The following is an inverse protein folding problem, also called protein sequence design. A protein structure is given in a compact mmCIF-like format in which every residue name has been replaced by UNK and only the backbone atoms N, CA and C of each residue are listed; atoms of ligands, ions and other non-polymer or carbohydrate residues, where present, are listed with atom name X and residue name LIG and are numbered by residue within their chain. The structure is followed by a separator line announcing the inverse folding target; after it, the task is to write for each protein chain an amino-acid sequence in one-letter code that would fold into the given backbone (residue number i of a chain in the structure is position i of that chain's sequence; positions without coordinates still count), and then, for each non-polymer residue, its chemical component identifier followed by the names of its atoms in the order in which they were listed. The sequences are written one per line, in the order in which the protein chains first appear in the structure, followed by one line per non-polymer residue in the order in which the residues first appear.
data_IF_396667913775
#
_entry.id   IF_396667913775
#
_cell.length_a   1.000
_cell.length_b   1.000
_cell.length_c   1.000
_cell.angle_alpha   90.00
_cell.angle_beta   90.00
_cell.angle_gamma   90.00
#
_symmetry.space_group_name_H-M   'P 1'
#
loop_
_entity.id
_entity.type
_entity.pdbx_description
1 polymer ?
#
# COMPACT_ATOMS: atom_id res chain seq x y z
N UNK A 1 17.87 -43.68 -40.31
CA UNK A 1 16.59 -44.04 -38.96
C UNK A 1 17.13 -43.26 -38.12
N UNK A 2 15.73 -42.39 -37.15
CA UNK A 2 15.93 -42.54 -35.95
C UNK A 2 16.63 -42.62 -35.14
N UNK A 3 17.07 -41.26 -34.16
CA UNK A 3 15.80 -40.69 -33.30
C UNK A 3 16.83 -38.95 -32.86
N UNK A 4 16.06 -38.36 -33.08
CA UNK A 4 16.88 -36.76 -32.51
C UNK A 4 15.81 -36.84 -31.10
N UNK A 5 16.44 -37.05 -30.03
CA UNK A 5 15.89 -36.90 -28.71
C UNK A 5 15.67 -35.22 -28.21
N UNK A 6 14.48 -34.87 -29.04
CA UNK A 6 14.48 -33.19 -28.67
C UNK A 6 14.37 -32.95 -27.00
N UNK A 7 14.83 -32.19 -26.80
CA UNK A 7 15.13 -31.66 -25.10
C UNK A 7 14.02 -30.55 -24.89
N UNK A 8 12.90 -30.94 -24.30
CA UNK A 8 12.46 -30.16 -23.90
C UNK A 8 12.28 -29.19 -22.48
N UNK A 9 13.04 -28.43 -22.94
CA UNK A 9 13.63 -27.28 -21.83
C UNK A 9 12.12 -26.40 -21.60
N UNK A 10 11.36 -26.95 -20.58
CA UNK A 10 10.09 -26.22 -19.88
C UNK A 10 10.61 -25.05 -19.29
N UNK A 11 10.57 -24.05 -19.98
CA UNK A 11 11.08 -22.89 -19.31
C UNK A 11 9.97 -22.36 -18.60
N UNK A 12 10.06 -22.99 -16.96
CA UNK A 12 8.87 -22.33 -16.10
C UNK A 12 8.94 -20.68 -15.77
N UNK A 13 8.49 -19.89 -16.64
CA UNK A 13 8.44 -18.17 -16.33
C UNK A 13 7.50 -18.30 -15.29
N UNK A 14 8.49 -18.35 -14.13
CA UNK A 14 8.10 -17.79 -12.76
C UNK A 14 7.92 -16.40 -13.09
N UNK A 15 7.28 -15.40 -13.24
CA UNK A 15 7.34 -14.56 -13.10
C UNK A 15 7.24 -13.86 -11.51
N UNK A 16 8.41 -13.68 -11.25
CA UNK A 16 8.66 -13.13 -9.62
C UNK A 16 7.81 -11.69 -9.75
N UNK A 17 6.70 -11.91 -8.85
CA UNK A 17 6.60 -10.16 -8.66
C UNK A 17 7.53 -9.48 -7.94
N UNK A 18 7.93 -8.85 -8.56
CA UNK A 18 8.83 -7.33 -8.24
C UNK A 18 8.07 -7.33 -6.73
N UNK A 19 8.85 -7.33 -5.42
CA UNK A 19 7.95 -7.02 -4.29
C UNK A 19 8.37 -5.23 -3.93
N UNK A 20 7.37 -4.84 -3.52
CA UNK A 20 7.33 -3.05 -3.37
C UNK A 20 9.15 -2.80 -2.31
N UNK A 21 10.20 -1.86 -2.50
CA UNK A 21 10.79 -1.86 -2.08
C UNK A 21 10.47 -0.67 -1.58
N UNK A 22 11.22 -0.68 -0.25
CA UNK A 22 11.48 1.13 0.49
C UNK A 22 11.85 1.97 -0.45
N UNK A 23 12.61 1.85 -1.46
CA UNK A 23 13.29 2.86 -2.53
C UNK A 23 12.28 3.50 -2.97
N UNK A 24 11.04 2.67 -4.06
CA UNK A 24 9.89 2.95 -4.38
C UNK A 24 8.97 3.49 -3.51
N UNK A 25 8.80 3.29 -2.30
CA UNK A 25 7.61 3.71 -1.66
C UNK A 25 8.02 5.36 -1.49
N UNK A 26 9.59 5.68 -0.82
CA UNK A 26 9.94 6.75 -0.71
C UNK A 26 10.38 7.58 -2.57
N UNK A 27 10.20 7.08 -3.62
CA UNK A 27 10.29 7.73 -4.76
C UNK A 27 9.20 8.20 -5.10
N UNK A 28 7.55 7.05 -5.18
CA UNK A 28 6.52 7.31 -5.57
C UNK A 28 5.46 7.80 -4.84
N UNK A 29 5.26 7.89 -3.64
CA UNK A 29 4.27 7.59 -2.59
C UNK A 29 4.72 8.77 -1.63
N UNK A 30 5.69 8.96 -1.46
CA UNK A 30 6.01 10.28 -0.22
C UNK A 30 6.24 11.54 -1.13
N UNK A 31 5.14 12.41 -0.60
CA UNK A 31 5.37 13.99 -0.83
C UNK A 31 4.10 14.42 -1.76
N UNK A 32 3.22 13.30 -2.27
CA UNK A 32 2.16 13.51 -2.43
C UNK A 32 0.87 13.12 -2.12
N UNK A 33 -0.28 13.84 -2.28
CA UNK A 33 -1.75 13.74 -1.56
C UNK A 33 -2.62 12.79 -2.13
N UNK A 34 -2.30 11.62 -1.19
CA UNK A 34 -3.28 9.84 -1.75
C UNK A 34 -4.33 10.16 -1.32
N UNK A 35 -5.43 10.22 -2.21
CA UNK A 35 -6.98 10.28 -1.87
C UNK A 35 -7.21 8.87 -1.75
N UNK A 36 -7.89 8.23 -0.71
CA UNK A 36 -8.46 7.08 -0.81
C UNK A 36 -10.11 7.27 -1.28
N UNK A 37 -10.30 6.35 -2.38
CA UNK A 37 -11.26 6.28 -3.47
C UNK A 37 -12.15 4.52 -3.32
N UNK A 38 -11.80 3.76 -2.61
CA UNK A 38 -12.18 2.54 -2.07
C UNK A 38 -11.76 2.08 -1.21
N UNK A 39 -12.33 0.77 -0.22
CA UNK A 39 -11.92 -0.03 0.34
C UNK A 39 -12.75 -1.40 0.28
N UNK A 40 -11.65 -1.85 0.30
CA UNK A 40 -11.85 -3.20 0.19
C UNK A 40 -11.89 -4.08 1.46
N UNK A 41 -12.71 -4.89 1.73
CA UNK A 41 -12.84 -5.80 2.98
C UNK A 41 -13.58 -7.64 2.63
N UNK A 42 -12.60 -8.26 2.98
CA UNK A 42 -13.59 -9.63 2.50
C UNK A 42 -13.54 -10.11 0.46
N UNK A 43 -13.09 -9.24 0.29
CA UNK A 43 -13.33 -9.05 -1.64
C UNK A 43 -14.32 -8.62 -1.74
N UNK A 44 -14.90 -7.61 -1.16
CA UNK A 44 -15.75 -6.52 -1.39
C UNK A 44 -15.48 -5.39 -1.26
N UNK A 45 -15.35 -4.31 -2.70
CA UNK A 45 -15.22 -2.89 -2.69
C UNK A 45 -16.49 -2.35 -2.32
N UNK A 46 -16.15 -1.63 -1.34
CA UNK A 46 -16.88 -0.19 -1.17
C UNK A 46 -16.83 1.23 -1.37
N UNK A 47 -17.57 1.86 -2.33
CA UNK A 47 -17.17 3.26 -1.98
C UNK A 47 -17.42 3.88 -0.81
N UNK A 48 -16.57 5.13 -0.86
CA UNK A 48 -16.04 6.04 0.56
C UNK A 48 -17.35 6.34 1.24
N UNK A 49 -18.04 6.33 2.57
CA UNK A 49 -19.19 7.17 3.35
C UNK A 49 -18.78 8.20 3.36
N UNK A 50 -19.86 8.77 3.92
CA UNK A 50 -19.75 10.27 3.70
C UNK A 50 -19.15 10.99 4.65
N UNK A 51 -18.75 10.36 5.71
CA UNK A 51 -17.58 10.78 6.56
C UNK A 51 -16.11 10.42 6.12
N UNK A 52 -16.01 9.89 5.23
CA UNK A 52 -14.52 9.08 4.48
C UNK A 52 -14.21 9.54 3.09
N UNK A 53 -15.36 10.57 2.92
CA UNK A 53 -14.94 11.37 1.63
C UNK A 53 -13.65 11.98 1.23
N UNK A 54 -13.06 12.14 2.09
CA UNK A 54 -12.19 13.51 2.63
C UNK A 54 -10.71 12.33 3.14
N UNK A 55 -11.23 11.16 3.32
CA UNK A 55 -9.63 10.37 3.64
C UNK A 55 -8.68 10.53 2.93
N UNK A 56 -7.47 10.41 3.48
CA UNK A 56 -6.03 10.23 2.79
C UNK A 56 -5.06 9.92 3.45
N UNK A 57 -4.02 9.80 2.59
CA UNK A 57 -2.47 9.41 3.00
C UNK A 57 -2.06 10.33 2.42
N UNK A 58 -1.14 11.21 3.12
CA UNK A 58 0.31 12.06 2.96
C UNK A 58 1.30 11.86 3.74
N UNK A 59 2.57 11.15 3.23
CA UNK A 59 3.43 10.63 3.44
C UNK A 59 4.51 12.02 3.25
N UNK A 60 5.34 12.38 4.29
CA UNK A 60 5.98 13.98 3.98
C UNK A 60 7.34 13.77 3.29
N UNK A 61 8.16 14.03 2.60
CA UNK A 61 9.89 13.57 2.82
C UNK A 61 10.75 14.12 3.69
N UNK A 62 10.00 14.46 4.38
CA UNK A 62 10.76 14.86 5.84
C UNK A 62 10.60 13.75 7.10
N UNK A 63 9.99 12.63 6.75
CA UNK A 63 9.59 11.34 7.35
C UNK A 63 8.40 11.91 8.30
N UNK A 64 7.45 13.10 8.32
CA UNK A 64 6.63 12.99 8.93
C UNK A 64 4.67 12.68 8.48
N UNK A 65 4.23 12.54 8.50
CA UNK A 65 2.82 12.06 7.91
C UNK A 65 1.65 12.79 8.08
N UNK A 66 0.46 12.92 7.25
CA UNK A 66 -0.58 13.30 8.08
C UNK A 66 -1.97 12.49 7.66
N UNK A 67 -2.68 11.61 7.64
CA UNK A 67 -3.49 11.17 7.57
C UNK A 67 -4.94 11.29 8.32
N UNK A 68 -5.97 10.84 6.93
CA UNK A 68 -7.38 10.76 7.38
C UNK A 68 -8.39 9.52 7.28
N UNK A 69 -8.10 9.19 8.17
CA UNK A 69 -8.90 7.61 8.02
C UNK A 69 -9.98 7.65 8.79
N UNK A 70 -11.10 7.19 8.16
CA UNK A 70 -12.40 7.39 8.66
C UNK A 70 -12.93 8.29 9.34
N UNK A 71 -12.61 9.62 8.76
CA UNK A 71 -13.26 11.07 8.57
C UNK A 71 -12.04 11.78 10.57
N UNK A 72 -11.32 10.97 11.12
CA UNK A 72 -10.44 11.10 11.82
C UNK A 72 -8.81 11.34 11.55
N UNK A 73 -8.02 12.38 12.15
CA UNK A 73 -6.79 13.03 11.79
C UNK A 73 -5.98 12.31 12.22
N UNK A 74 -4.78 12.08 11.85
CA UNK A 74 -3.79 11.28 12.68
C UNK A 74 -2.52 12.04 11.45
N UNK A 75 -1.31 12.57 12.66
CA UNK A 75 -0.21 13.07 12.73
C UNK A 75 1.13 12.01 12.94
N UNK A 76 2.07 12.37 12.58
CA UNK A 76 3.60 11.95 13.56
C UNK A 76 4.49 11.44 12.31
N UNK A 77 5.02 10.24 12.58
CA UNK A 77 6.09 9.81 11.75
C UNK A 77 5.91 8.46 11.38
N UNK A 78 6.66 8.55 9.97
CA UNK A 78 6.90 7.21 9.03
C UNK A 78 8.16 6.56 8.95
N UNK A 79 8.20 5.33 8.78
CA UNK A 79 9.26 4.33 8.02
C UNK A 79 8.52 3.38 7.24
N UNK A 80 9.79 3.31 6.06
CA UNK A 80 9.61 2.11 5.22
C UNK A 80 10.22 1.22 5.57
N UNK A 81 10.08 -0.03 5.26
CA UNK A 81 10.65 -1.41 5.37
C UNK A 81 11.48 -2.07 3.95
N UNK A 82 12.29 -2.86 3.56
CA UNK A 82 12.63 -3.39 2.37
C UNK A 82 11.49 -4.00 1.69
N UNK A 83 10.59 -4.86 2.98
CA UNK A 83 9.73 -5.84 2.23
C UNK A 83 8.38 -4.85 2.17
N UNK A 84 8.17 -3.54 1.64
CA UNK A 84 7.17 -2.47 1.28
C UNK A 84 6.37 -2.63 2.33
N UNK A 85 6.60 -2.28 3.40
CA UNK A 85 5.56 -1.86 4.99
C UNK A 85 6.17 -0.55 4.68
N UNK A 86 4.48 0.34 5.26
CA UNK A 86 5.04 1.64 5.56
C UNK A 86 4.53 1.57 7.65
N UNK A 87 5.22 2.15 7.98
CA UNK A 87 4.80 1.94 9.82
C UNK A 87 4.45 3.75 9.95
N UNK A 88 3.83 3.72 10.66
CA UNK A 88 2.79 5.24 10.90
C UNK A 88 2.63 5.01 12.12
N UNK A 89 3.28 5.78 13.13
CA UNK A 89 3.43 6.06 14.59
C UNK A 89 2.83 8.10 14.96
N UNK A 90 1.88 7.52 15.76
CA UNK A 90 1.42 9.42 16.09
C UNK A 90 2.78 9.79 17.47
N UNK A 91 2.79 11.15 17.39
CA UNK A 91 3.78 11.61 18.33
C UNK A 91 3.33 11.51 19.96
N UNK A 92 1.93 11.07 20.04
CA UNK A 92 1.48 10.30 21.69
C UNK A 92 1.56 9.17 22.01
N UNK A 93 1.59 8.43 20.44
CA UNK A 93 2.04 6.04 20.05
C UNK A 93 0.70 5.96 20.53
N UNK A 94 -0.31 7.05 20.96
CA UNK A 94 -2.23 6.66 20.76
C UNK A 94 -2.17 5.49 19.60
N UNK A 95 -1.77 5.76 18.65
CA UNK A 95 -2.04 5.30 17.24
C UNK A 95 -0.90 5.08 16.49
N UNK A 96 -1.01 3.86 15.97
CA UNK A 96 0.24 3.47 14.94
C UNK A 96 -1.15 1.97 14.24
N UNK A 97 0.10 2.00 12.61
CA UNK A 97 -0.73 1.61 11.75
C UNK A 97 0.50 0.79 10.97
N UNK A 98 0.53 0.06 10.45
CA UNK A 98 1.52 -0.96 9.53
C UNK A 98 0.97 -0.93 8.14
N UNK A 99 1.18 -0.58 7.21
CA UNK A 99 0.24 -0.53 5.88
C UNK A 99 1.34 -1.38 4.92
N UNK A 100 1.35 -2.15 4.24
CA UNK A 100 1.86 -3.14 3.07
C UNK A 100 1.28 -2.60 1.86
N UNK A 101 2.40 -2.28 1.49
CA UNK A 101 2.01 -1.45 0.12
C UNK A 101 2.11 -2.83 -1.15
N UNK A 102 1.22 -3.02 -1.41
CA UNK A 102 0.97 -3.76 -2.52
C UNK A 102 0.84 -3.80 -4.30
N UNK A 103 0.87 -2.20 -4.52
CA UNK A 103 0.96 -1.55 -5.44
C UNK A 103 1.33 -0.27 -5.78
N UNK A 104 1.97 0.31 -6.31
CA UNK A 104 2.23 1.65 -6.59
C UNK A 104 2.64 2.05 -7.86
N UNK A 105 2.18 3.04 -8.56
CA UNK A 105 2.12 3.47 -9.75
C UNK A 105 2.58 5.37 -9.38
N UNK A 106 2.86 5.64 -10.42
CA UNK A 106 2.30 7.70 -10.62
C UNK A 106 1.86 8.00 -10.13
N UNK A 107 0.28 7.25 -9.93
CA UNK A 107 -1.47 8.13 -10.10
C UNK A 107 -1.98 7.00 -9.20
N UNK A 108 -1.66 5.72 -8.89
CA UNK A 108 -2.61 4.87 -8.01
C UNK A 108 -1.96 4.10 -6.93
N UNK A 109 -2.54 3.73 -6.01
CA UNK A 109 -1.42 2.90 -4.85
C UNK A 109 -2.82 1.85 -3.90
N UNK A 110 -1.96 0.98 -4.10
CA UNK A 110 -3.15 0.32 -3.34
C UNK A 110 -2.31 0.15 -2.19
N UNK A 111 -3.02 -0.05 -0.78
CA UNK A 111 -2.56 -0.33 0.55
C UNK A 111 -3.14 -1.58 1.60
N UNK A 112 -2.69 -1.96 2.11
CA UNK A 112 -3.31 -3.14 3.32
C UNK A 112 -3.37 -2.93 4.29
N UNK A 113 -4.04 -2.53 5.02
CA UNK A 113 -3.93 -2.48 6.76
C UNK A 113 -4.50 -3.46 7.23
N UNK A 114 -4.04 -4.48 8.35
CA UNK A 114 -4.54 -5.63 8.99
C UNK A 114 -4.71 -4.94 10.23
N UNK A 115 -5.68 -5.03 10.86
CA UNK A 115 -7.01 -4.62 11.99
C UNK A 115 -6.23 -5.97 13.49
N UNK A 116 -6.37 -5.61 14.29
CA UNK A 116 -6.28 -6.50 15.87
C UNK A 116 -6.90 -7.50 15.36
N UNK A 117 -8.57 -7.34 14.97
CA UNK A 117 -9.75 -8.82 14.55
C UNK A 117 -8.71 -9.72 13.36
N UNK A 118 -7.75 -9.59 12.75
CA UNK A 118 -7.35 -9.96 11.73
C UNK A 118 -8.11 -9.73 10.18
N UNK A 119 -8.62 -8.89 10.29
CA UNK A 119 -9.33 -8.17 9.27
C UNK A 119 -8.61 -7.55 8.57
N UNK A 120 -8.55 -7.92 7.04
CA UNK A 120 -7.60 -6.91 6.34
C UNK A 120 -8.64 -6.28 5.26
N UNK A 121 -8.49 -5.01 5.18
CA UNK A 121 -8.26 -3.58 4.63
C UNK A 121 -7.65 -3.18 3.35
N UNK A 122 -8.10 -3.43 2.17
CA UNK A 122 -7.40 -2.83 1.15
C UNK A 122 -7.89 -1.56 1.40
N UNK A 123 -6.95 -0.33 1.16
CA UNK A 123 -7.51 1.23 0.95
C UNK A 123 -6.96 1.03 -0.83
N UNK A 124 -7.63 1.31 -2.14
CA UNK A 124 -7.01 2.55 -3.37
C UNK A 124 -7.52 3.92 -3.21
N UNK A 125 -6.00 3.96 -3.52
CA UNK A 125 -5.65 5.90 -3.31
C UNK A 125 -5.24 6.12 -4.79
N UNK A 126 -5.60 7.18 -5.24
CA UNK A 126 -5.40 8.24 -6.51
C UNK A 126 -4.81 9.42 -5.56
N UNK A 127 -3.72 9.91 -6.68
CA UNK A 127 -3.19 11.31 -6.98
C UNK A 127 -2.85 12.11 -8.21
N UNK A 128 -3.24 13.35 -7.79
CA UNK A 128 -3.17 14.22 -9.29
C UNK A 128 -2.05 14.10 -9.80
#
# INVERSE_FOLDING_TARGET
MKTIVSLLLVLCCYTLKAQITAAQIKNELAGKEWKIIKYETFGTEEEPKAEQLNDKLILNKDLTFFIIENGKEYLGSWTSTAEGKISCKSKTGEWSRIYKVITITEKTATIEYQGPDLTRTLYRLETK
#
